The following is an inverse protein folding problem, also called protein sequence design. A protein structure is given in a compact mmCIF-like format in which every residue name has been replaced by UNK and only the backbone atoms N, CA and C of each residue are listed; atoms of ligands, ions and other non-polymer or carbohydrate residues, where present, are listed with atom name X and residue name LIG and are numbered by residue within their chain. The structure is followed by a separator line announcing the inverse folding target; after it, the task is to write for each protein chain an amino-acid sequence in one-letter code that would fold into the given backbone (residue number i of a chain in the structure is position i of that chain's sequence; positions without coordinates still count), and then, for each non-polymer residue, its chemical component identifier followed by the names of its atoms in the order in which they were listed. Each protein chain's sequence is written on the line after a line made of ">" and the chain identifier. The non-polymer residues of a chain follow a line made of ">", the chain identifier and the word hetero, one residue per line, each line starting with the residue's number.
data_IF_700641273078
#
_entry.id   IF_700641273078
#
_cell.length_a   1.000
_cell.length_b   1.000
_cell.length_c   1.000
_cell.angle_alpha   90.00
_cell.angle_beta   90.00
_cell.angle_gamma   90.00
#
_symmetry.space_group_name_H-M   'P 1'
#
loop_
_entity.id
_entity.type
_entity.pdbx_description
1 polymer ?
#
# COMPACT_ATOMS: atom_id res chain seq x y z
N UNK A 1 15.86 6.31 12.74
CA UNK A 1 16.33 5.67 14.14
C UNK A 1 15.30 5.89 15.66
N UNK A 2 15.08 7.24 15.77
CA UNK A 2 14.54 7.67 16.82
C UNK A 2 12.91 7.35 16.94
N UNK A 3 12.36 7.25 15.88
CA UNK A 3 10.93 6.94 15.55
C UNK A 3 10.64 5.56 16.01
N UNK A 4 11.58 4.43 15.37
CA UNK A 4 11.80 3.38 15.70
C UNK A 4 11.64 2.65 17.13
N UNK A 5 12.49 3.42 18.13
CA UNK A 5 12.71 3.15 19.48
C UNK A 5 11.37 3.77 20.50
N UNK A 6 11.39 4.72 19.54
CA UNK A 6 9.52 5.15 20.31
C UNK A 6 8.81 4.39 20.04
N UNK A 7 8.28 3.71 18.65
CA UNK A 7 7.31 2.29 18.61
C UNK A 7 7.87 1.36 19.32
N UNK A 8 9.01 0.90 19.09
CA UNK A 8 9.36 -0.33 20.47
C UNK A 8 8.95 0.08 21.67
N UNK A 9 9.37 0.80 22.12
CA UNK A 9 8.61 0.86 23.37
C UNK A 9 7.12 1.21 24.20
N UNK A 10 6.26 1.80 23.40
CA UNK A 10 5.30 2.18 23.19
C UNK A 10 4.41 0.88 22.73
N UNK A 11 5.10 -0.03 21.77
CA UNK A 11 4.39 -1.35 21.38
C UNK A 11 5.83 -2.52 21.05
N UNK A 12 5.89 -3.48 22.26
CA UNK A 12 7.01 -3.56 22.43
C UNK A 12 7.06 -5.30 21.22
N UNK A 13 5.91 -5.63 20.65
CA UNK A 13 5.74 -6.44 20.30
C UNK A 13 5.43 -6.39 18.97
N UNK A 14 6.08 -5.11 18.61
CA UNK A 14 5.86 -5.00 16.96
C UNK A 14 7.39 -5.12 16.21
N UNK A 15 8.66 -4.98 17.19
CA UNK A 15 9.96 -5.01 17.00
C UNK A 15 10.51 -4.69 15.93
N UNK A 16 10.08 -3.37 15.67
CA UNK A 16 10.84 -2.68 14.54
C UNK A 16 12.03 -2.53 14.28
N UNK A 17 13.06 -2.62 13.18
CA UNK A 17 14.35 -2.41 13.30
C UNK A 17 14.79 -0.65 12.82
N UNK A 18 15.45 -0.81 14.28
CA UNK A 18 15.64 0.78 14.79
C UNK A 18 17.23 0.94 13.40
N UNK A 19 17.43 0.22 12.98
CA UNK A 19 19.16 0.85 12.31
C UNK A 19 19.12 -0.17 10.61
N UNK A 20 19.79 0.69 9.70
CA UNK A 20 19.99 -0.07 9.08
C UNK A 20 18.91 -0.60 7.33
N UNK A 21 18.08 0.97 7.85
CA UNK A 21 16.59 1.03 7.21
C UNK A 21 16.52 1.64 5.12
N UNK A 22 17.51 1.09 4.77
CA UNK A 22 18.09 1.07 3.73
C UNK A 22 16.60 1.07 2.77
N UNK A 23 15.91 0.15 3.36
CA UNK A 23 14.96 -0.49 2.94
C UNK A 23 13.20 0.46 2.77
N UNK A 24 13.36 1.30 3.27
CA UNK A 24 12.34 2.28 3.26
C UNK A 24 13.19 3.50 2.67
N UNK A 25 14.47 3.61 2.68
CA UNK A 25 14.73 4.83 1.50
C UNK A 25 14.78 4.06 0.04
N UNK A 26 14.55 3.33 -0.47
CA UNK A 26 14.41 2.77 -1.50
C UNK A 26 13.17 2.66 -1.91
N UNK A 27 11.78 2.24 -1.19
CA UNK A 27 10.35 2.28 -1.71
C UNK A 27 10.28 2.93 -1.32
N UNK A 28 10.34 4.34 -0.69
CA UNK A 28 9.89 5.90 -0.65
C UNK A 28 10.86 7.09 -1.79
N UNK A 29 11.30 6.85 -1.43
CA UNK A 29 12.63 7.85 -1.87
C UNK A 29 13.42 6.77 -3.20
N UNK A 30 14.63 6.44 -3.43
CA UNK A 30 15.23 6.36 -4.39
C UNK A 30 15.13 5.00 -5.45
N UNK A 31 13.13 4.69 -4.92
CA UNK A 31 13.48 3.37 -5.83
C UNK A 31 14.12 1.97 -5.28
N UNK A 32 13.65 0.98 -6.04
CA UNK A 32 13.70 -0.32 -5.71
C UNK A 32 14.72 -0.58 -7.11
N UNK A 33 15.98 -0.76 -6.49
CA UNK A 33 16.79 -1.67 -7.91
C UNK A 33 16.79 -2.70 -8.65
N UNK A 34 16.55 -2.45 -9.95
CA UNK A 34 15.86 -3.46 -11.04
C UNK A 34 14.44 -2.76 -11.04
N UNK A 35 14.30 -2.24 -10.59
CA UNK A 35 12.60 -2.09 -11.41
C UNK A 35 12.13 -1.21 -11.14
N UNK A 36 12.79 0.27 -10.55
CA UNK A 36 11.90 1.79 -10.11
C UNK A 36 13.08 2.59 -9.91
N UNK A 37 14.40 1.96 -9.56
CA UNK A 37 15.45 2.74 -8.97
C UNK A 37 15.93 4.35 -10.05
N UNK A 38 15.87 5.50 -9.18
CA UNK A 38 16.36 6.42 -9.92
C UNK A 38 17.91 6.54 -10.84
N UNK A 39 18.26 7.05 -11.68
CA UNK A 39 20.05 6.99 -11.80
C UNK A 39 21.16 7.78 -10.78
N UNK A 40 21.86 6.93 -11.02
CA UNK A 40 23.03 7.50 -10.08
C UNK A 40 22.83 8.57 -9.96
N UNK A 41 23.35 9.01 -8.66
CA UNK A 41 23.80 10.36 -8.52
C UNK A 41 22.44 11.64 -8.85
N UNK A 42 21.13 10.94 -9.13
CA UNK A 42 20.37 11.69 -8.66
C UNK A 42 19.76 11.91 -7.19
N UNK A 43 19.00 12.91 -7.52
CA UNK A 43 18.81 13.48 -5.66
C UNK A 43 17.56 12.47 -5.49
N UNK A 44 17.78 11.98 -3.66
CA UNK A 44 16.40 11.34 -3.56
C UNK A 44 15.32 12.40 -3.58
N UNK A 45 14.14 11.32 -3.93
CA UNK A 45 12.83 12.17 -4.08
C UNK A 45 11.75 11.65 -3.96
N UNK A 46 10.00 11.97 -3.17
CA UNK A 46 9.23 11.70 -2.77
C UNK A 46 8.56 11.12 -4.15
N UNK A 47 8.61 11.69 -5.59
CA UNK A 47 7.98 11.38 -6.46
C UNK A 47 7.61 9.85 -6.86
N UNK A 48 6.62 9.45 -7.07
CA UNK A 48 5.91 8.32 -7.93
C UNK A 48 6.58 8.50 -9.09
N UNK A 49 7.36 6.80 -8.46
CA UNK A 49 8.09 6.70 -9.84
C UNK A 49 7.45 5.46 -10.54
N UNK A 50 7.59 5.24 -11.70
CA UNK A 50 6.36 3.99 -12.45
C UNK A 50 7.53 3.24 -13.72
N UNK A 51 7.66 2.25 -13.85
CA UNK A 51 9.31 1.92 -14.83
C UNK A 51 7.77 1.07 -15.72
N UNK A 52 7.61 1.50 -17.26
CA UNK A 52 6.19 1.16 -18.29
C UNK A 52 7.06 -0.46 -18.99
N UNK A 53 8.07 -0.61 -18.39
CA UNK A 53 8.75 -1.89 -19.18
C UNK A 53 8.10 -3.26 -18.29
N UNK A 54 7.27 -2.92 -17.40
CA UNK A 54 6.95 -3.89 -16.82
C UNK A 54 5.37 -3.92 -17.18
N UNK A 55 5.22 -5.22 -17.71
CA UNK A 55 3.66 -5.79 -18.14
C UNK A 55 2.71 -5.80 -17.34
N UNK A 56 1.82 -5.38 -17.76
CA UNK A 56 0.64 -5.65 -16.45
C UNK A 56 0.09 -7.12 -16.13
N UNK A 57 -0.22 -7.02 -14.77
CA UNK A 57 -0.33 -8.14 -14.25
C UNK A 57 -2.01 -8.56 -14.09
N UNK A 58 -2.52 -9.81 -14.69
CA UNK A 58 -4.09 -10.30 -14.92
C UNK A 58 -4.05 -10.32 -13.31
N UNK A 59 -3.41 -10.56 -12.71
CA UNK A 59 -3.62 -10.98 -11.32
C UNK A 59 -3.32 -10.00 -10.13
N UNK A 60 -3.78 -9.16 -9.69
CA UNK A 60 -2.76 -7.59 -8.99
C UNK A 60 -3.22 -7.86 -7.43
N UNK A 61 -2.07 -8.15 -6.85
CA UNK A 61 -1.98 -8.00 -5.89
C UNK A 61 -2.36 -6.69 -4.82
N UNK A 62 -3.33 -6.43 -4.37
CA UNK A 62 -3.32 -4.93 -3.03
C UNK A 62 -2.05 -4.39 -2.45
N UNK A 63 -1.32 -5.54 -1.68
CA UNK A 63 -0.22 -5.03 -1.50
C UNK A 63 0.87 -5.04 -2.36
N UNK A 64 1.00 -4.53 -3.40
CA UNK A 64 2.04 -4.26 -4.82
C UNK A 64 3.35 -5.51 -4.75
N UNK A 65 4.35 -4.62 -4.85
CA UNK A 65 5.73 -5.59 -4.41
C UNK A 65 5.84 -6.30 -3.58
N UNK A 66 5.21 -5.94 -2.18
CA UNK A 66 5.05 -6.64 -0.94
C UNK A 66 4.81 -7.80 -1.09
N UNK A 67 3.62 -8.02 -2.13
CA UNK A 67 2.40 -9.12 -2.45
C UNK A 67 3.26 -9.98 -3.62
N UNK A 68 4.64 -9.64 -4.05
CA UNK A 68 5.04 -10.17 -5.87
C UNK A 68 5.01 -9.69 -6.98
N UNK A 69 3.61 -8.83 -6.41
CA UNK A 69 3.05 -7.86 -7.85
C UNK A 69 4.13 -6.99 -8.29
N UNK A 70 5.20 -6.93 -9.29
CA UNK A 70 6.46 -5.70 -9.54
C UNK A 70 5.10 -4.64 -10.57
N UNK A 71 4.42 -4.83 -10.36
CA UNK A 71 3.60 -3.83 -11.37
C UNK A 71 2.80 -2.98 -10.37
N UNK A 72 2.67 -3.32 -8.88
CA UNK A 72 1.64 -2.39 -8.01
C UNK A 72 2.81 -1.96 -7.69
N UNK A 73 2.25 -0.84 -6.45
CA UNK A 73 3.36 0.08 -5.35
C UNK A 73 4.59 -0.27 -4.77
N UNK A 74 5.53 0.02 -4.87
CA UNK A 74 5.96 1.68 -5.27
C UNK A 74 6.39 1.61 -6.97
N UNK A 75 5.95 0.52 -7.75
CA UNK A 75 6.16 1.17 -9.13
C UNK A 75 4.89 1.32 -9.31
N UNK A 76 4.54 2.75 -9.59
CA UNK A 76 3.06 3.50 -9.80
C UNK A 76 2.73 3.40 -8.73
N UNK A 77 1.18 3.81 -9.13
CA UNK A 77 0.12 3.42 -7.60
C UNK A 77 -1.12 3.40 -8.70
N UNK A 78 -1.64 1.92 -8.38
CA UNK A 78 -2.93 1.45 -9.26
C UNK A 78 -3.92 2.18 -8.16
N UNK A 79 -5.23 2.14 -8.58
CA UNK A 79 -6.23 2.57 -7.58
C UNK A 79 -6.72 1.48 -6.94
N UNK A 80 -6.26 -0.05 -7.08
CA UNK A 80 -6.16 -1.08 -6.06
C UNK A 80 -5.13 -1.44 -5.48
N UNK A 81 -4.37 -0.98 -5.34
CA UNK A 81 -2.87 -0.80 -4.55
C UNK A 81 -3.24 -0.45 -2.93
N UNK A 82 -3.23 -0.65 -2.08
CA UNK A 82 -3.24 -0.78 -0.81
C UNK A 82 -1.87 0.04 -0.10
N UNK A 83 -1.97 1.50 -0.31
CA UNK A 83 -0.66 2.29 -0.11
C UNK A 83 -0.68 2.83 1.31
N UNK A 84 -1.62 2.75 1.82
CA UNK A 84 -1.64 2.58 3.51
C UNK A 84 -0.35 1.36 3.76
N UNK A 85 -1.42 0.66 4.34
CA UNK A 85 -1.18 -1.28 4.65
C UNK A 85 0.49 -1.28 3.71
N UNK A 86 0.74 -1.34 2.63
CA UNK A 86 2.26 -1.19 2.05
C UNK A 86 3.01 -0.50 2.83
N UNK A 87 2.74 0.96 2.87
CA UNK A 87 3.89 1.67 3.80
C UNK A 87 4.06 1.27 5.01
N UNK A 88 2.89 0.50 5.76
CA UNK A 88 3.10 1.20 7.33
C UNK A 88 3.91 -0.46 7.57
N UNK A 89 3.92 -1.96 6.42
CA UNK A 89 4.64 -2.68 6.83
C UNK A 89 5.95 -2.39 6.00
N UNK A 90 5.90 -1.78 5.30
CA UNK A 90 7.80 -1.39 4.96
C UNK A 90 8.20 -0.67 6.33
N UNK A 91 7.52 0.57 6.88
CA UNK A 91 8.29 0.92 8.20
C UNK A 91 8.67 0.00 9.22
N UNK A 92 7.52 -0.76 9.41
CA UNK A 92 7.49 -2.24 10.28
C UNK A 92 8.30 -2.80 10.02
N UNK A 93 9.22 -2.84 8.95
CA UNK A 93 10.57 -3.66 8.53
C UNK A 93 10.28 -5.12 7.64
N UNK A 94 8.55 -5.19 7.28
CA UNK A 94 8.41 -6.31 6.14
C UNK A 94 9.61 -6.68 5.35
N UNK A 95 10.17 -5.37 4.62
CA UNK A 95 11.67 -6.08 4.04
C UNK A 95 12.91 -6.53 4.88
N UNK A 96 13.09 -6.03 5.95
CA UNK A 96 13.62 -6.92 6.50
C UNK A 96 13.33 -7.73 7.78
N UNK A 97 12.45 -8.53 7.32
CA UNK A 97 11.99 -9.99 7.72
C UNK A 97 10.83 -9.93 8.54
N UNK A 98 10.68 -8.62 9.16
CA UNK A 98 9.38 -8.55 10.33
C UNK A 98 8.14 -8.23 9.72
N UNK A 99 7.55 -9.29 9.28
CA UNK A 99 6.83 -9.48 8.36
C UNK A 99 5.31 -9.55 9.33
N UNK A 100 5.30 -8.46 10.29
CA UNK A 100 3.85 -8.17 10.92
C UNK A 100 2.86 -7.82 9.90
N UNK A 101 1.28 -8.24 10.21
CA UNK A 101 -0.06 -7.65 9.34
C UNK A 101 -0.12 -6.11 9.76
N UNK A 102 0.71 -5.59 9.80
CA UNK A 102 0.32 -4.24 9.79
C UNK A 102 -0.57 -3.37 8.85
N UNK A 103 -1.93 -2.69 9.12
CA UNK A 103 -2.45 -2.10 8.26
C UNK A 103 -3.86 -1.43 8.79
N UNK A 104 -4.42 -0.48 8.50
CA UNK A 104 -5.00 0.45 8.88
C UNK A 104 -6.82 0.05 8.82
N UNK A 105 -7.43 -0.88 8.37
CA UNK A 105 -8.11 -1.78 8.40
C UNK A 105 -9.08 -1.38 7.30
N UNK A 106 -8.68 -0.78 6.66
CA UNK A 106 -9.47 -0.57 5.56
C UNK A 106 -8.69 -1.15 4.10
N UNK A 107 -9.34 -2.54 3.60
CA UNK A 107 -8.80 -3.46 2.65
C UNK A 107 -9.25 -3.22 1.11
N UNK A 108 -10.15 -2.85 1.39
CA UNK A 108 -11.11 -2.24 -0.12
C UNK A 108 -11.98 -0.90 -0.15
N UNK A 109 -11.88 -0.36 -1.44
CA UNK A 109 -12.58 0.79 -1.84
C UNK A 109 -14.39 0.76 -1.49
N UNK A 110 -15.08 1.83 -0.70
CA UNK A 110 -16.29 1.40 -0.88
C UNK A 110 -17.23 1.45 -2.04
N UNK A 111 -16.37 2.25 -3.12
CA UNK A 111 -17.53 2.27 -4.29
C UNK A 111 -16.34 1.55 -5.14
N UNK A 112 -17.12 0.47 -5.95
CA UNK A 112 -16.50 -0.37 -7.47
C UNK A 112 -16.42 0.76 -8.18
N UNK A 113 -14.73 1.10 -9.05
CA UNK A 113 -13.85 1.52 -10.02
C UNK A 113 -15.12 1.40 -10.91
N UNK A 114 -14.53 2.52 -11.90
CA UNK A 114 -15.25 2.19 -13.24
C UNK A 114 -14.74 1.45 -14.04
N UNK A 115 -15.28 1.48 -15.22
CA UNK A 115 -14.26 0.66 -16.66
C UNK A 115 -14.05 1.21 -17.68
N UNK A 116 -13.94 2.61 -17.52
CA UNK A 116 -13.29 3.31 -18.12
C UNK A 116 -12.89 4.76 -17.57
N UNK A 117 -12.43 5.62 -18.29
CA UNK A 117 -12.16 7.17 -17.66
C UNK A 117 -12.92 8.03 -17.20
N UNK A 118 -12.87 8.81 -15.96
CA UNK A 118 -11.04 8.73 -15.09
C UNK A 118 -11.63 6.93 -14.08
N UNK A 119 -11.90 6.31 -14.50
CA UNK A 119 -12.11 5.02 -13.52
C UNK A 119 -12.35 5.03 -11.83
N UNK A 120 -12.11 5.92 -11.37
CA UNK A 120 -12.52 6.58 -9.97
C UNK A 120 -13.74 6.85 -9.99
N UNK A 121 -14.90 6.19 -9.02
CA UNK A 121 -16.23 6.59 -8.53
C UNK A 121 -16.67 7.44 -8.63
N UNK A 122 -17.79 7.92 -8.37
CA UNK A 122 -18.32 9.26 -7.84
C UNK A 122 -17.59 9.60 -6.42
N UNK A 123 -17.29 10.82 -6.18
CA UNK A 123 -17.22 11.14 -4.77
C UNK A 123 -18.71 10.94 -3.91
N UNK A 124 -18.33 10.09 -2.61
CA UNK A 124 -19.89 10.23 -1.39
C UNK A 124 -20.12 11.90 -1.51
N UNK A 125 -21.49 12.02 -1.32
CA UNK A 125 -22.10 13.45 -0.91
C UNK A 125 -22.06 13.39 0.43
N UNK A 126 -21.66 14.64 0.97
CA UNK A 126 -21.66 14.58 2.47
C UNK A 126 -23.18 14.04 3.43
N UNK A 127 -24.37 13.83 2.36
CA UNK A 127 -25.58 13.65 2.94
C UNK A 127 -25.32 12.26 2.92
N UNK A 128 -24.69 11.56 2.28
CA UNK A 128 -24.76 9.86 1.57
C UNK A 128 -24.12 9.45 2.76
N UNK A 129 -23.06 10.16 3.11
CA UNK A 129 -22.50 9.68 4.27
C UNK A 129 -22.98 9.60 5.71
N UNK A 130 -23.91 10.32 6.23
CA UNK A 130 -24.85 10.34 7.41
C UNK A 130 -25.63 9.58 7.52
N UNK A 131 -26.14 8.53 6.12
CA UNK A 131 -27.60 8.15 6.27
C UNK A 131 -26.57 6.58 6.02
N UNK A 132 -25.39 6.14 5.60
CA UNK A 132 -25.29 4.84 5.58
C UNK A 132 -24.16 4.58 7.17
N UNK A 133 -24.35 5.40 8.19
CA UNK A 133 -23.86 5.20 9.24
C UNK A 133 -24.78 3.77 10.13
N UNK A 134 -25.88 3.40 9.41
CA UNK A 134 -26.68 2.76 10.05
C UNK A 134 -26.41 1.36 9.29
N UNK A 135 -25.73 1.63 8.27
CA UNK A 135 -25.43 -0.15 7.55
C UNK A 135 -24.42 -0.63 8.15
N UNK A 136 -24.31 -2.39 8.09
CA UNK A 136 -22.85 -2.65 8.69
C UNK A 136 -22.01 -2.55 7.62
N UNK A 137 -20.84 -2.11 7.70
CA UNK A 137 -19.70 -1.86 6.82
C UNK A 137 -19.07 -2.79 5.86
N UNK A 138 -19.68 -3.80 5.38
CA UNK A 138 -19.76 -4.76 4.61
C UNK A 138 -20.97 -4.82 3.63
N UNK A 139 -21.31 -4.66 2.37
CA UNK A 139 -21.74 -5.60 1.54
C UNK A 139 -21.05 -6.54 0.50
N UNK A 140 -21.08 -8.03 0.80
CA UNK A 140 -20.15 -8.57 -0.10
C UNK A 140 -19.68 -7.94 -1.36
N UNK A 141 -18.83 -8.05 -1.75
CA UNK A 141 -18.45 -8.01 -3.09
C UNK A 141 -18.84 -8.99 -4.41
N UNK A 142 -19.76 -9.40 -5.01
CA UNK A 142 -20.30 -10.34 -5.93
C UNK A 142 -19.18 -10.37 -6.60
N UNK A 143 -18.22 -12.04 -6.07
CA UNK A 143 -17.43 -12.40 -6.66
C UNK A 143 -16.08 -13.24 -5.60
N UNK A 144 -16.20 -12.62 -4.44
CA UNK A 144 -14.96 -13.18 -3.25
C UNK A 144 -15.61 -14.37 -2.45
N UNK A 145 -14.67 -15.40 -3.19
CA UNK A 145 -15.40 -16.62 -2.92
C UNK A 145 -15.22 -17.51 -1.04
N UNK A 146 -14.56 -16.27 -0.59
CA UNK A 146 -13.86 -16.69 1.10
C UNK A 146 -14.85 -16.12 2.46
N UNK A 147 -15.68 -15.21 1.94
CA UNK A 147 -16.88 -15.19 2.68
C UNK A 147 -17.27 -15.47 4.35
N UNK A 148 -15.78 -14.20 4.76
CA UNK A 148 -15.97 -14.70 6.21
C UNK A 148 -16.34 -13.28 6.73
N UNK A 149 -17.25 -13.87 7.64
CA UNK A 149 -18.22 -13.29 8.07
C UNK A 149 -17.00 -12.36 9.78
#
# INVERSE_FOLDING_TARGET
>A
PELAKVINILFPGLNVPENNRTDIVQALLTGIPGLTQIAPGAPPTDTLKINLGVAPNPHPSRFGVLGGDTQGFPNGRRLTDDVVDISERVVGGFLKGNKLPLGDGVDQNDKAFRASFPYVASPAAGFDSQLKRTEPAHAPVPGDPTGSR
#
